data_IF_516484654487
#
_entry.id   IF_516484654487
#
_cell.length_a   1.000
_cell.length_b   1.000
_cell.length_c   1.000
_cell.angle_alpha   90.00
_cell.angle_beta   90.00
_cell.angle_gamma   90.00
#
_symmetry.space_group_name_H-M   'P 1'
#
loop_
_entity.id
_entity.type
_entity.pdbx_description
1 polymer ?
#
# COMPACT_ATOMS: atom_id res chain seq x y z
N UNK A 1 -12.20 -14.73 23.08
CA UNK A 1 -13.59 -15.07 22.37
C UNK A 1 -13.62 -13.78 22.14
N UNK A 2 -14.10 -12.68 22.56
CA UNK A 2 -14.49 -11.59 21.60
C UNK A 2 -13.81 -10.78 20.37
N UNK A 3 -12.05 -11.09 20.99
CA UNK A 3 -11.11 -10.83 19.78
C UNK A 3 -11.04 -11.23 18.97
N UNK A 4 -11.59 -12.87 18.73
CA UNK A 4 -11.17 -13.45 17.76
C UNK A 4 -12.61 -13.00 16.53
N UNK A 5 -13.75 -13.18 17.28
CA UNK A 5 -15.14 -12.28 16.88
C UNK A 5 -14.77 -10.73 15.40
N UNK A 6 -14.08 -10.85 16.82
CA UNK A 6 -13.50 -8.81 15.53
C UNK A 6 -12.73 -9.70 14.37
N UNK A 7 -11.55 -10.36 14.30
CA UNK A 7 -10.63 -10.46 13.44
C UNK A 7 -11.32 -11.07 12.27
N UNK A 8 -12.42 -11.99 12.99
CA UNK A 8 -13.16 -12.77 11.85
C UNK A 8 -14.41 -11.41 11.02
N UNK A 9 -14.73 -10.73 11.91
CA UNK A 9 -15.82 -9.67 10.81
C UNK A 9 -14.65 -8.91 10.03
N UNK A 10 -13.62 -8.63 10.92
CA UNK A 10 -12.02 -7.28 9.59
C UNK A 10 -11.94 -8.42 8.78
N UNK A 11 -11.53 -9.57 8.84
CA UNK A 11 -11.18 -10.41 7.37
C UNK A 11 -12.28 -10.62 6.59
N UNK A 12 -13.25 -10.33 7.27
CA UNK A 12 -14.56 -10.90 6.02
C UNK A 12 -14.89 -9.35 5.18
N UNK A 13 -14.79 -8.16 6.09
CA UNK A 13 -14.60 -6.97 5.49
C UNK A 13 -13.04 -6.65 4.16
N UNK A 14 -12.64 -7.27 4.55
CA UNK A 14 -11.41 -6.74 3.67
C UNK A 14 -11.62 -8.09 2.70
N UNK A 15 -12.34 -8.99 2.58
CA UNK A 15 -12.56 -10.46 1.67
C UNK A 15 -13.50 -9.54 0.64
N UNK A 16 -14.55 -8.80 1.29
CA UNK A 16 -15.42 -8.29 0.50
C UNK A 16 -14.73 -6.93 -0.20
N UNK A 17 -13.91 -6.62 0.48
CA UNK A 17 -13.73 -5.05 -0.28
C UNK A 17 -12.03 -5.72 -1.48
N UNK A 18 -11.70 -6.44 -0.83
CA UNK A 18 -10.22 -6.82 -2.01
C UNK A 18 -10.35 -8.26 -2.49
N UNK A 19 -10.90 -9.45 -1.81
CA UNK A 19 -11.15 -10.51 -2.66
C UNK A 19 -10.03 -11.49 -1.43
N UNK A 20 -9.97 -11.32 -0.69
CA UNK A 20 -8.56 -12.28 0.16
C UNK A 20 -9.08 -11.39 1.83
N UNK A 21 -8.37 -12.21 2.79
CA UNK A 21 -7.82 -11.73 4.22
C UNK A 21 -7.03 -11.44 4.55
N UNK A 22 -6.59 -9.94 5.00
CA UNK A 22 -5.25 -9.91 5.47
C UNK A 22 -4.52 -10.48 6.08
N UNK A 23 -3.55 -11.15 6.32
CA UNK A 23 -2.08 -11.84 7.40
C UNK A 23 -2.62 -11.32 8.46
N UNK A 24 -2.48 -9.33 8.58
CA UNK A 24 -2.14 -8.42 9.61
C UNK A 24 -3.52 -8.40 10.52
N UNK A 25 -4.56 -8.39 9.97
CA UNK A 25 -5.78 -8.28 10.95
C UNK A 25 -5.28 -8.82 12.59
N UNK A 26 -5.21 -10.21 12.40
CA UNK A 26 -4.64 -10.43 13.74
C UNK A 26 -4.15 -9.91 14.52
N UNK A 27 -2.88 -9.58 13.89
CA UNK A 27 -1.83 -8.31 14.57
C UNK A 27 -2.34 -7.18 15.22
N UNK A 28 -3.46 -6.81 14.25
CA UNK A 28 -3.93 -5.26 14.50
C UNK A 28 -4.68 -5.46 15.41
N UNK A 29 -5.32 -6.44 15.67
CA UNK A 29 -6.49 -6.58 17.11
C UNK A 29 -5.82 -7.22 18.53
N UNK A 30 -4.68 -7.48 17.78
CA UNK A 30 -3.38 -8.14 19.25
C UNK A 30 -3.07 -6.71 19.60
N UNK A 31 -2.52 -6.31 18.88
CA UNK A 31 -2.09 -4.42 19.41
C UNK A 31 -2.40 -3.41 19.74
N UNK A 32 -4.05 -3.57 19.28
CA UNK A 32 -4.82 -2.38 20.02
C UNK A 32 -6.15 -3.34 20.67
N UNK A 33 -6.40 -4.23 20.63
CA UNK A 33 -7.67 -4.62 21.07
C UNK A 33 -8.43 -4.70 20.06
N UNK A 34 -9.72 -5.22 20.18
CA UNK A 34 -10.73 -5.76 19.31
C UNK A 34 -11.39 -4.77 19.10
N UNK A 35 -11.71 -3.60 20.53
CA UNK A 35 -12.76 -2.53 20.53
C UNK A 35 -11.90 -1.30 19.74
N UNK A 36 -10.67 -1.23 19.87
CA UNK A 36 -9.45 -0.37 19.41
C UNK A 36 -9.65 -0.48 17.95
N UNK A 37 -9.23 -2.01 17.57
CA UNK A 37 -8.96 -1.92 15.83
C UNK A 37 -10.46 -1.41 15.55
N UNK A 38 -11.40 -1.95 15.69
CA UNK A 38 -12.52 -1.85 15.44
C UNK A 38 -12.85 0.21 15.08
N UNK A 39 -12.85 0.73 15.82
CA UNK A 39 -12.68 2.55 16.10
C UNK A 39 -11.34 3.06 15.08
N UNK A 40 -10.38 2.14 14.85
CA UNK A 40 -9.42 2.61 14.47
C UNK A 40 -9.37 2.33 12.68
N UNK A 41 -10.56 1.34 12.26
CA UNK A 41 -10.93 0.65 11.06
C UNK A 41 -12.11 1.90 10.84
N UNK A 42 -12.87 1.87 11.39
CA UNK A 42 -14.13 2.74 11.47
C UNK A 42 -13.95 4.17 11.13
N UNK A 43 -12.90 5.27 12.22
CA UNK A 43 -12.27 6.06 11.89
C UNK A 43 -11.38 6.10 9.98
N UNK A 44 -11.24 5.57 10.34
CA UNK A 44 -9.69 5.59 8.95
C UNK A 44 -10.39 4.86 7.62
N UNK A 45 -11.15 4.04 7.35
CA UNK A 45 -11.63 3.02 6.04
C UNK A 45 -12.36 3.96 5.32
N UNK A 46 -13.33 4.42 5.93
CA UNK A 46 -14.08 5.39 4.88
C UNK A 46 -13.20 6.60 4.03
N UNK A 47 -12.42 7.40 5.01
CA UNK A 47 -11.63 8.41 4.71
C UNK A 47 -10.56 7.91 3.63
N UNK A 48 -9.94 6.34 3.40
CA UNK A 48 -9.10 5.74 2.60
C UNK A 48 -9.80 5.22 1.35
N UNK A 49 -11.02 5.05 1.99
CA UNK A 49 -11.83 5.02 0.39
C UNK A 49 -12.25 5.87 -0.44
N UNK A 50 -12.69 7.62 0.05
CA UNK A 50 -12.50 8.47 -0.35
C UNK A 50 -11.57 8.59 -1.12
N UNK A 51 -10.34 8.82 -0.13
CA UNK A 51 -9.05 9.12 -1.10
C UNK A 51 -8.96 7.98 -2.34
N UNK A 52 -8.90 6.94 -2.27
CA UNK A 52 -8.74 5.79 -3.35
C UNK A 52 -10.01 6.80 -4.49
N UNK A 53 -11.17 7.17 -4.36
CA UNK A 53 -11.88 7.87 -5.82
C UNK A 53 -11.11 9.01 -6.14
N UNK A 54 -11.07 10.22 -5.01
CA UNK A 54 -10.45 11.40 -5.21
C UNK A 54 -8.72 11.83 -5.67
N UNK A 55 -8.17 10.71 -5.43
CA UNK A 55 -6.56 10.92 -5.76
C UNK A 55 -6.16 9.79 -6.73
N UNK A 56 -7.17 8.74 -7.11
CA UNK A 56 -7.21 7.36 -7.99
C UNK A 56 -5.72 6.41 -7.11
N UNK A 57 -6.48 5.19 -7.79
CA UNK A 57 -6.03 4.31 -7.16
C UNK A 57 -4.17 4.42 -7.18
N UNK A 58 -4.03 4.43 -8.47
CA UNK A 58 -2.64 4.34 -8.67
C UNK A 58 -1.26 5.30 -8.13
N UNK A 59 -2.39 6.29 -7.49
CA UNK A 59 -1.62 7.59 -6.55
C UNK A 59 -1.32 7.27 -5.07
N UNK A 60 -2.51 6.41 -4.75
CA UNK A 60 -3.01 5.79 -3.45
C UNK A 60 -2.09 4.95 -3.13
N UNK A 61 -2.09 3.85 -3.95
CA UNK A 61 -0.95 2.57 -3.99
C UNK A 61 0.56 3.09 -4.13
N UNK A 62 1.06 4.11 -4.77
CA UNK A 62 2.42 4.53 -4.41
C UNK A 62 2.72 4.99 -3.62
N UNK A 63 1.89 6.05 -3.16
CA UNK A 63 1.97 6.40 -1.79
C UNK A 63 2.42 6.00 -0.66
N UNK A 64 1.08 4.78 -0.51
CA UNK A 64 1.74 3.55 0.38
C UNK A 64 2.42 2.55 0.17
N UNK A 65 3.10 2.60 -0.94
CA UNK A 65 3.92 1.83 -1.52
C UNK A 65 5.53 2.39 -0.69
N UNK A 66 5.49 3.84 -0.94
CA UNK A 66 6.59 4.51 -0.90
C UNK A 66 6.38 4.82 0.87
N UNK A 67 5.77 4.97 1.01
CA UNK A 67 5.20 5.41 3.03
C UNK A 67 5.89 3.98 3.38
N UNK A 68 5.50 3.19 2.99
CA UNK A 68 5.68 1.49 3.83
C UNK A 68 6.80 1.24 3.77
N UNK A 69 7.50 1.67 2.21
CA UNK A 69 9.53 1.26 2.20
C UNK A 69 9.83 2.29 3.44
N UNK A 70 9.75 3.58 2.77
CA UNK A 70 10.25 4.46 4.26
C UNK A 70 10.09 3.90 6.30
N UNK A 71 9.23 3.09 6.13
CA UNK A 71 9.16 2.48 7.08
C UNK A 71 9.27 1.34 7.73
N UNK A 72 10.25 0.83 6.60
CA UNK A 72 10.75 -1.05 6.84
C UNK A 72 9.63 -1.78 6.44
N UNK A 73 8.30 -1.41 6.36
CA UNK A 73 7.65 -2.75 6.18
C UNK A 73 7.15 -3.36 4.89
N UNK A 74 8.05 -4.51 4.62
CA UNK A 74 7.84 -4.94 3.43
C UNK A 74 6.46 -5.90 3.04
N UNK A 75 5.51 -6.08 4.01
CA UNK A 75 4.51 -7.12 4.07
C UNK A 75 3.36 -5.93 2.96
N UNK A 76 3.71 -4.46 3.72
CA UNK A 76 2.56 -3.20 3.03
C UNK A 76 3.02 -2.52 1.86
N UNK A 77 4.57 -2.09 2.00
CA UNK A 77 5.18 -2.37 0.67
C UNK A 77 4.80 -3.20 -0.67
N UNK A 78 4.90 -4.13 -0.09
CA UNK A 78 4.41 -5.70 -1.33
C UNK A 78 2.63 -5.36 -1.50
N UNK A 79 1.73 -5.47 -0.80
CA UNK A 79 0.36 -5.17 -0.90
C UNK A 79 0.17 -3.98 -1.47
N UNK A 80 0.93 -2.84 -1.68
CA UNK A 80 0.39 -1.86 -2.23
C UNK A 80 1.03 -1.46 -3.60
N UNK A 81 2.29 -2.07 -3.75
CA UNK A 81 3.12 -2.59 -4.61
C UNK A 81 2.46 -2.97 -5.94
N UNK A 82 1.80 -4.71 -5.50
CA UNK A 82 1.18 -5.12 -6.43
C UNK A 82 -0.65 -5.00 -6.93
N UNK A 83 -0.94 -3.64 -6.05
CA UNK A 83 -2.13 -3.44 -6.20
C UNK A 83 -1.36 -2.37 -7.09
N UNK A 84 -0.35 -1.42 -7.22
CA UNK A 84 -0.13 -0.45 -8.51
C UNK A 84 0.32 -1.32 -9.87
N UNK A 85 1.18 -2.61 -9.69
CA UNK A 85 1.25 -2.90 -10.50
C UNK A 85 -0.02 -4.17 -11.70
N UNK A 86 -1.38 -4.14 -10.96
CA UNK A 86 -2.29 -4.35 -11.41
C UNK A 86 -3.08 -3.53 -12.25
N UNK A 87 -2.96 -2.11 -11.01
CA UNK A 87 -3.48 -1.02 -11.80
C UNK A 87 -2.74 -0.15 -12.75
N UNK A 88 -2.05 -0.31 -13.16
CA UNK A 88 -1.18 -0.08 -14.10
C UNK A 88 -1.14 -1.18 -15.08
N UNK A 89 -1.18 -2.25 -15.02
CA UNK A 89 -1.39 -3.22 -16.30
C UNK A 89 -3.05 -3.50 -16.80
N UNK A 90 -3.42 -2.76 -15.99
CA UNK A 90 -5.15 -2.63 -16.66
C UNK A 90 -5.14 -1.98 -17.38
N UNK A 91 -4.57 0.21 -16.79
CA UNK A 91 -4.97 1.05 -17.51
C UNK A 91 -4.04 1.56 -18.71
N UNK A 92 -2.89 0.82 -18.89
CA UNK A 92 -1.48 1.10 -19.35
C UNK A 92 -1.51 -0.25 -20.22
N UNK A 93 -1.88 -1.06 -20.35
CA UNK A 93 -1.84 -2.65 -21.15
C UNK A 93 0.02 -3.19 -21.08
N UNK A 94 0.85 -2.66 -19.99
CA UNK A 94 1.93 -2.93 -20.36
C UNK A 94 2.68 -3.59 -18.43
N UNK A 95 3.64 -3.78 -18.03
CA UNK A 95 4.02 -4.19 -16.71
C UNK A 95 4.74 -2.58 -16.28
N UNK A 96 4.24 -2.24 -15.01
CA UNK A 96 4.95 -1.24 -14.24
C UNK A 96 6.21 -1.93 -14.69
N UNK A 97 7.47 -0.88 -14.38
CA UNK A 97 8.66 -1.13 -14.46
C UNK A 97 9.32 -1.35 -12.97
N UNK A 98 8.84 -2.07 -12.15
CA UNK A 98 8.67 -2.00 -10.86
C UNK A 98 8.53 -3.59 -10.59
N UNK A 99 8.94 -5.02 -10.58
CA UNK A 99 8.07 -5.52 -10.10
C UNK A 99 8.28 -5.52 -8.15
N UNK A 100 7.52 -6.03 -7.97
CA UNK A 100 6.93 -6.17 -6.30
C UNK A 100 8.43 -6.94 -5.57
N UNK A 101 8.63 -8.28 -6.38
CA UNK A 101 9.26 -9.20 -5.50
C UNK A 101 10.91 -8.92 -5.46
N UNK A 102 10.80 -7.60 -5.70
CA UNK A 102 12.30 -6.85 -5.47
C UNK A 102 12.70 -5.67 -4.76
N UNK A 103 11.45 -5.64 -3.97
CA UNK A 103 11.01 -4.81 -2.83
C UNK A 103 11.85 -5.03 -1.40
N UNK A 104 11.88 -6.51 -1.18
CA UNK A 104 12.70 -6.54 -0.33
C UNK A 104 14.27 -5.75 -0.12
N UNK A 105 15.17 -6.07 -1.38
CA UNK A 105 16.11 -5.66 -1.73
C UNK A 105 16.49 -3.67 -1.38
N UNK A 106 15.43 -3.31 -1.54
CA UNK A 106 15.08 -1.53 -1.02
C UNK A 106 14.75 -1.42 0.25
N UNK A 107 14.28 -1.81 0.97
CA UNK A 107 14.27 -1.95 2.58
C UNK A 107 15.91 -1.64 2.95
N UNK A 108 16.67 -2.24 2.41
CA UNK A 108 18.09 -1.67 3.09
C UNK A 108 18.69 -0.29 2.56
N UNK A 109 18.01 0.28 1.07
CA UNK A 109 18.52 1.60 0.74
C UNK A 109 18.45 2.73 1.93
N UNK A 110 19.55 3.56 1.60
CA UNK A 110 19.57 4.89 2.24
C UNK A 110 18.06 5.46 1.51
N UNK A 111 17.75 6.77 2.49
CA UNK A 111 16.39 7.36 2.30
C UNK A 111 16.75 8.27 0.84
N UNK A 112 17.93 8.75 0.62
CA UNK A 112 18.44 9.46 -1.16
C UNK A 112 18.40 8.31 -2.04
N UNK A 113 18.57 7.32 -1.63
CA UNK A 113 18.68 6.21 -2.52
C UNK A 113 17.26 5.67 -2.76
N UNK A 114 16.71 5.34 -1.95
CA UNK A 114 15.59 4.94 -2.12
C UNK A 114 14.29 6.26 -2.87
N UNK A 115 14.41 7.24 -2.82
CA UNK A 115 13.67 8.23 -3.81
C UNK A 115 14.20 7.82 -5.09
N UNK A 116 15.60 7.92 -5.30
CA UNK A 116 16.18 7.71 -6.58
C UNK A 116 15.78 6.94 -7.38
N UNK A 117 15.47 5.81 -6.82
CA UNK A 117 14.87 4.49 -7.28
C UNK A 117 13.02 4.62 -7.62
N UNK A 118 12.87 4.70 -6.75
CA UNK A 118 11.29 5.12 -7.10
C UNK A 118 11.09 6.60 -8.18
N UNK A 119 11.90 7.32 -8.40
CA UNK A 119 11.93 8.36 -9.44
C UNK A 119 12.27 7.28 -10.85
N UNK A 120 13.57 6.70 -10.84
CA UNK A 120 13.85 6.06 -11.86
C UNK A 120 12.64 5.51 -12.51
N UNK A 121 11.86 4.55 -11.44
CA UNK A 121 10.91 3.85 -12.11
C UNK A 121 9.61 4.55 -12.30
N UNK A 122 9.16 5.44 -11.88
CA UNK A 122 8.03 6.41 -12.58
C UNK A 122 8.46 7.49 -13.72
N UNK A 123 10.10 7.62 -13.66
CA UNK A 123 10.29 8.24 -15.26
C UNK A 123 10.30 7.18 -16.31
N UNK A 124 10.42 5.88 -16.34
CA UNK A 124 10.62 4.48 -16.80
C UNK A 124 8.99 3.99 -17.34
N UNK A 125 7.72 4.44 -16.36
CA UNK A 125 6.32 4.29 -16.31
C UNK A 125 5.98 5.35 -17.29
N UNK A 126 6.45 6.32 -17.33
CA UNK A 126 5.87 7.52 -18.15
C UNK A 126 4.88 8.22 -16.52
N UNK A 127 5.12 8.53 -15.88
CA UNK A 127 4.45 8.76 -14.56
C UNK A 127 5.27 9.96 -13.89
N UNK A 128 5.40 11.11 -14.30
CA UNK A 128 6.14 12.39 -14.27
C UNK A 128 5.20 12.99 -13.32
N UNK A 129 4.16 13.34 -13.49
CA UNK A 129 3.14 13.74 -11.80
C UNK A 129 3.01 13.26 -10.78
N UNK A 130 3.15 11.85 -10.74
CA UNK A 130 3.13 10.79 -9.71
C UNK A 130 4.43 10.99 -9.13
N UNK A 131 6.07 11.28 -9.58
CA UNK A 131 7.06 11.43 -9.32
C UNK A 131 6.91 12.40 -8.49
N UNK A 132 6.33 13.85 -8.62
CA UNK A 132 6.24 14.56 -7.56
C UNK A 132 5.37 14.00 -5.99
N UNK A 133 4.43 13.62 -6.34
CA UNK A 133 3.27 12.64 -5.44
C UNK A 133 3.98 12.15 -4.36
N UNK A 134 5.08 11.07 -5.34
CA UNK A 134 6.15 10.09 -4.33
C UNK A 134 7.01 10.74 -3.21
N UNK A 135 7.20 12.54 -3.75
CA UNK A 135 8.03 12.72 -3.01
C UNK A 135 7.53 13.59 -1.72
N UNK A 136 6.44 14.31 -1.92
CA UNK A 136 5.44 14.74 -1.17
C UNK A 136 5.09 13.79 -0.05
N UNK A 137 4.70 12.64 -0.45
CA UNK A 137 4.53 11.46 0.58
C UNK A 137 5.55 11.06 1.36
N UNK A 138 6.57 11.64 0.89
CA UNK A 138 8.22 11.09 1.57
C UNK A 138 8.69 12.06 2.84
N UNK A 139 8.06 12.93 1.92
CA UNK A 139 8.67 14.79 3.14
C UNK A 139 7.36 14.76 4.01
N UNK A 140 6.08 14.62 3.67
CA UNK A 140 4.81 14.69 5.03
C UNK A 140 5.52 12.89 5.65
N UNK A 141 6.11 11.95 5.35
CA UNK A 141 6.22 10.94 6.43
C UNK A 141 7.88 11.07 7.19
N UNK A 142 8.68 11.87 6.81
CA UNK A 142 9.74 12.44 7.45
C UNK A 142 9.40 13.84 8.32
N UNK A 143 8.15 14.11 8.21
CA UNK A 143 7.74 15.55 8.90
C UNK A 143 8.82 16.94 8.41
N UNK A 144 9.05 16.54 6.99
CA UNK A 144 9.74 17.68 6.59
C UNK A 144 9.43 18.51 5.80
N UNK A 145 7.34 18.29 5.96
CA UNK A 145 6.84 19.40 5.27
C UNK A 145 5.30 18.88 5.97
N UNK A 146 4.51 20.34 5.65
CA UNK A 146 3.12 20.29 6.67
C UNK A 146 2.33 19.78 4.82
N UNK A 147 1.02 19.22 4.93
CA UNK A 147 0.12 19.52 4.09
C UNK A 147 -0.58 21.00 3.74
N UNK A 148 -0.77 21.37 2.43
CA UNK A 148 -1.35 22.72 2.35
C UNK A 148 -1.98 22.97 1.29
N UNK A 149 -3.23 21.37 1.14
CA UNK A 149 -3.70 21.33 -0.07
C UNK A 149 -4.71 20.53 0.65
N UNK A 150 -6.26 20.64 -0.14
CA UNK A 150 -6.83 18.84 -0.09
C UNK A 150 -6.14 18.04 -0.22
N UNK A 151 -5.67 17.54 -1.41
CA UNK A 151 -5.18 16.23 -1.95
C UNK A 151 -3.92 16.21 -0.51
N UNK A 152 -2.94 16.91 -0.02
CA UNK A 152 -1.89 16.53 0.30
C UNK A 152 -2.23 16.12 1.78
N UNK A 153 -3.93 17.07 2.29
CA UNK A 153 -3.98 16.49 3.47
C UNK A 153 -4.62 15.06 3.53
N UNK A 154 -5.07 14.59 2.56
CA UNK A 154 -5.71 12.98 2.30
C UNK A 154 -4.15 12.22 2.41
N UNK A 155 -3.40 12.85 1.62
CA UNK A 155 -1.91 12.12 1.85
C UNK A 155 -1.20 11.65 3.33
N UNK A 156 -0.98 12.67 4.04
CA UNK A 156 -0.94 13.52 5.23
C UNK A 156 -1.89 12.00 6.00
N UNK A 157 -2.85 12.41 5.95
CA UNK A 157 -4.05 10.98 6.74
C UNK A 157 -3.61 9.65 6.33
N UNK A 158 -3.11 9.73 4.96
CA UNK A 158 -2.74 8.28 4.34
C UNK A 158 -1.37 7.76 5.18
N UNK A 159 0.08 8.74 5.14
CA UNK A 159 0.82 8.71 6.15
C UNK A 159 0.53 8.43 7.17
N UNK A 160 -0.18 9.21 8.13
CA UNK A 160 -0.54 8.27 9.27
C UNK A 160 -1.30 7.05 9.62
N UNK A 161 -2.39 6.97 8.56
CA UNK A 161 -2.75 5.76 8.81
C UNK A 161 -1.58 4.28 8.23
N UNK A 162 -1.25 4.40 7.34
CA UNK A 162 -0.31 3.11 7.34
C UNK A 162 1.05 3.29 7.87
N UNK A 163 1.66 4.40 8.03
CA UNK A 163 2.46 4.80 9.54
C UNK A 163 1.78 3.51 10.50
N UNK A 164 1.05 4.06 11.31
CA UNK A 164 0.63 3.20 12.20
C UNK A 164 -0.11 1.43 11.82
N UNK A 165 -0.15 0.71 11.02
CA UNK A 165 -0.24 0.03 10.04
C UNK A 165 1.42 -0.68 9.75
N UNK A 166 2.25 -0.13 9.70
CA UNK A 166 3.71 -0.04 9.26
C UNK A 166 4.40 -1.01 10.47
N UNK A 167 3.89 0.05 11.91
CA UNK A 167 4.48 -0.10 13.01
C UNK A 167 3.97 -1.35 13.48
N UNK A 168 2.50 -1.70 13.38
CA UNK A 168 2.13 -2.91 13.54
C UNK A 168 2.92 -4.40 13.13
N UNK A 169 2.88 -3.90 11.55
CA UNK A 169 3.13 -5.23 11.01
C UNK A 169 4.94 -5.43 11.35
N UNK A 170 5.75 -4.32 11.28
CA UNK A 170 7.07 -4.96 11.75
C UNK A 170 7.36 -5.33 13.05
N UNK A 171 6.79 -4.84 13.81
CA UNK A 171 6.52 -5.57 15.38
C UNK A 171 6.47 -6.47 15.65
N UNK A 172 5.26 -7.32 15.21
CA UNK A 172 4.58 -8.52 14.36
C UNK A 172 5.62 -9.51 13.86
N UNK A 173 6.34 -9.20 13.00
CA UNK A 173 7.28 -10.11 12.62
C UNK A 173 6.36 -10.21 11.28
N UNK A 174 5.25 -9.45 10.95
CA UNK A 174 4.84 -9.60 9.51
C UNK A 174 5.42 -9.11 8.15
N UNK A 175 6.67 -10.16 7.74
CA UNK A 175 6.75 -10.17 6.42
C UNK A 175 6.54 -10.88 5.18
N UNK A 176 6.49 -11.85 5.41
CA UNK A 176 5.23 -12.72 4.30
C UNK A 176 4.16 -11.94 3.51
N UNK A 177 4.67 -11.45 2.51
CA UNK A 177 3.93 -10.89 1.14
C UNK A 177 2.23 -11.27 1.05
N UNK A 178 1.26 -10.66 0.73
CA UNK A 178 0.16 -10.77 1.10
C UNK A 178 -0.57 -10.70 -0.82
N UNK A 179 -1.80 -11.46 -0.83
CA UNK A 179 -2.30 -10.35 -2.54
C UNK A 179 -2.52 -8.92 -2.37
N UNK A 180 -3.08 -8.00 -3.40
CA UNK A 180 -2.87 -6.26 -3.55
C UNK A 180 -4.00 -6.00 -2.83
N UNK A 181 -3.78 -4.91 -2.09
CA UNK A 181 -4.57 -3.95 -1.23
C UNK A 181 -5.91 -3.32 -1.71
N UNK A 182 -6.54 -4.23 -2.67
CA UNK A 182 -7.26 -3.19 -3.77
C UNK A 182 -8.56 -4.01 -4.29
N UNK A 183 -9.69 -3.20 -4.80
CA UNK A 183 -10.57 -3.98 -5.58
C UNK A 183 -10.14 -4.77 -6.66
N UNK A 184 -8.98 -4.40 -7.32
CA UNK A 184 -8.06 -4.76 -8.72
C UNK A 184 -8.17 -6.43 -8.24
N UNK A 185 -7.60 -6.67 -7.16
CA UNK A 185 -7.09 -7.81 -6.96
C UNK A 185 -8.48 -9.16 -7.32
N UNK A 186 -9.30 -9.03 -7.30
CA UNK A 186 -10.70 -9.42 -7.18
C UNK A 186 -10.72 -9.90 -9.02
N UNK A 187 -9.64 -9.25 -10.29
CA UNK A 187 -9.62 -9.50 -11.47
C UNK A 187 -8.82 -10.38 -11.69
N UNK A 188 -9.31 -11.97 -11.64
CA UNK A 188 -8.69 -13.14 -12.25
C UNK A 188 -7.81 -12.60 -13.24
N UNK A 189 -8.66 -11.92 -14.48
CA UNK A 189 -8.13 -11.72 -15.88
C UNK A 189 -6.51 -11.05 -15.72
N UNK A 190 -6.37 -9.48 -14.74
CA UNK A 190 -5.59 -9.20 -14.89
C UNK A 190 -3.75 -9.44 -14.25
N UNK A 191 -4.76 -10.46 -13.01
CA UNK A 191 -4.13 -11.18 -12.16
C UNK A 191 -2.95 -12.84 -13.33
N UNK A 192 -3.70 -13.14 -14.01
CA UNK A 192 -3.02 -14.25 -14.80
C UNK A 192 -2.57 -13.54 -15.79
N UNK A 193 -2.68 -12.60 -16.15
CA UNK A 193 -2.42 -11.59 -17.56
C UNK A 193 -0.75 -11.29 -16.99
N UNK A 194 -1.42 -10.37 -15.12
CA UNK A 194 0.25 -9.90 -14.78
C UNK A 194 1.14 -11.39 -14.49
N UNK A 195 0.98 -11.92 -13.73
CA UNK A 195 1.98 -13.39 -13.92
C UNK A 195 2.65 -14.04 -15.36
N UNK A 196 1.93 -13.73 -16.05
CA UNK A 196 1.62 -14.49 -17.83
C UNK A 196 3.28 -13.49 -18.31
N UNK A 197 2.95 -12.22 -17.84
CA UNK A 197 3.78 -11.25 -18.66
C UNK A 197 5.15 -11.10 -17.62
N UNK A 198 5.20 -11.40 -16.66
CA UNK A 198 6.18 -11.44 -15.34
C UNK A 198 6.98 -12.53 -15.65
N UNK A 199 6.50 -13.87 -15.86
CA UNK A 199 7.15 -15.12 -16.21
C UNK A 199 8.01 -15.24 -17.55
N UNK A 200 7.29 -14.19 -18.58
CA UNK A 200 8.00 -13.95 -20.09
C UNK A 200 9.17 -12.98 -19.95
N UNK A 201 8.96 -12.46 -18.74
CA UNK A 201 10.62 -11.01 -18.50
C UNK A 201 11.49 -11.55 -18.06
N UNK A 202 11.79 -12.67 -17.44
CA UNK A 202 12.52 -13.33 -16.61
C UNK A 202 13.30 -14.44 -17.73
#
# INVERSE_FOLDING_TARGET
VFDRAIVTLLQAGCRMLWGFSPRMIPHIVAAMGGLGALRWFAANMPRYLVTLQVLGGQRTHLAGMVISLHNGCLYCAHGHGYALELLYLRDRDRLFPLDVRTLQSWLALPPRQLNIRVQEVLRAAGMHAEALWADTALALARGEAQPVDSAEHRLAHLVRMFGTMNRIAVAAGCHEPDEAQNPVNKDRAVKRRHAGLRAASV
#
